data_IF_165308954268
#
_entry.id   IF_165308954268
#
_cell.length_a   1.000
_cell.length_b   1.000
_cell.length_c   1.000
_cell.angle_alpha   90.00
_cell.angle_beta   90.00
_cell.angle_gamma   90.00
#
_symmetry.space_group_name_H-M   'P 1'
#
loop_
_entity.id
_entity.type
_entity.pdbx_description
1 polymer ?
#
# COMPACT_ATOMS: atom_id res chain seq x y z
N UNK A 1 22.78 -23.51 16.15
CA UNK A 1 22.33 -21.66 15.53
C UNK A 1 21.39 -21.48 15.64
N UNK A 2 20.19 -22.10 15.67
CA UNK A 2 19.01 -21.36 15.28
C UNK A 2 18.92 -20.22 16.54
N UNK A 3 19.38 -20.52 17.62
CA UNK A 3 19.46 -19.37 19.18
C UNK A 3 20.12 -18.28 18.60
N UNK A 4 21.27 -18.40 17.93
CA UNK A 4 22.11 -17.31 17.30
C UNK A 4 21.50 -16.35 16.06
N UNK A 5 20.24 -16.69 16.01
CA UNK A 5 19.87 -16.12 14.37
C UNK A 5 18.57 -15.67 15.07
N UNK A 6 17.63 -16.17 15.94
CA UNK A 6 16.80 -15.26 16.59
C UNK A 6 17.41 -14.19 17.75
N UNK A 7 18.50 -14.51 18.29
CA UNK A 7 19.28 -13.31 19.17
C UNK A 7 19.49 -12.02 18.09
N UNK A 8 20.27 -12.54 17.03
CA UNK A 8 20.70 -11.42 16.03
C UNK A 8 19.07 -10.49 15.13
N UNK A 9 18.35 -11.27 15.31
CA UNK A 9 17.17 -10.89 14.72
C UNK A 9 16.55 -9.72 15.42
N UNK A 10 16.58 -10.05 17.12
CA UNK A 10 15.95 -9.36 18.50
C UNK A 10 16.77 -8.07 18.14
N UNK A 11 18.47 -8.33 18.06
CA UNK A 11 19.04 -7.00 18.21
C UNK A 11 19.02 -5.96 17.24
N UNK A 12 18.80 -6.76 15.77
CA UNK A 12 18.45 -6.03 15.05
C UNK A 12 17.13 -4.92 14.96
N UNK A 13 16.10 -5.32 15.79
CA UNK A 13 14.87 -5.05 15.92
C UNK A 13 14.76 -3.90 17.15
N UNK A 14 16.03 -4.10 17.76
CA UNK A 14 15.67 -2.75 19.00
C UNK A 14 15.60 -1.26 18.98
N UNK A 15 14.61 -0.44 18.61
CA UNK A 15 14.87 1.06 18.53
C UNK A 15 15.98 1.19 19.90
N UNK A 16 16.66 1.81 19.26
CA UNK A 16 18.09 2.65 20.15
C UNK A 16 16.98 4.02 20.32
N UNK A 17 16.43 3.92 21.46
CA UNK A 17 15.51 4.73 22.17
C UNK A 17 16.56 5.80 22.55
N UNK A 18 16.46 7.11 22.08
CA UNK A 18 17.50 8.44 22.24
C UNK A 18 17.26 8.36 24.29
N UNK A 19 18.36 8.25 24.91
CA UNK A 19 18.56 8.64 26.50
C UNK A 19 18.65 10.27 26.28
N UNK A 20 17.36 10.52 25.36
CA UNK A 20 17.74 12.35 25.49
C UNK A 20 16.44 12.80 26.18
N UNK A 21 17.09 13.80 27.38
CA UNK A 21 16.18 14.84 27.97
C UNK A 21 14.96 15.31 26.71
N UNK A 22 13.65 15.09 27.41
CA UNK A 22 12.61 15.74 26.56
C UNK A 22 12.08 17.20 26.54
N UNK A 23 13.11 17.38 25.10
CA UNK A 23 13.40 18.68 24.41
C UNK A 23 11.82 18.96 23.93
N UNK A 24 11.04 20.06 23.78
CA UNK A 24 9.62 19.95 23.65
C UNK A 24 9.97 20.35 22.04
N UNK A 25 9.35 19.39 21.40
CA UNK A 25 9.96 19.52 20.39
C UNK A 25 9.35 20.68 19.48
N UNK A 26 10.39 21.44 18.41
CA UNK A 26 10.08 22.42 17.78
C UNK A 26 8.53 22.21 17.06
N UNK A 27 8.10 23.32 17.10
CA UNK A 27 6.63 23.50 15.96
C UNK A 27 6.42 22.54 14.96
N UNK A 28 6.06 22.22 14.41
CA UNK A 28 5.83 21.36 13.50
C UNK A 28 5.98 22.57 11.95
N UNK A 29 7.17 22.38 11.57
CA UNK A 29 7.61 23.14 10.02
C UNK A 29 7.00 22.26 9.06
N UNK A 30 6.36 22.48 8.08
CA UNK A 30 6.39 21.93 6.57
C UNK A 30 7.36 21.65 5.71
N UNK A 31 7.45 20.77 5.26
CA UNK A 31 8.77 20.27 4.19
C UNK A 31 8.58 21.64 3.18
N UNK A 32 9.57 22.09 2.85
CA UNK A 32 9.81 22.49 1.65
C UNK A 32 10.20 22.47 0.39
N UNK A 33 9.79 22.49 -0.87
CA UNK A 33 10.11 21.32 -1.96
C UNK A 33 11.37 21.74 -2.31
N UNK A 34 12.28 22.85 -1.51
CA UNK A 34 14.15 22.96 -2.26
C UNK A 34 14.64 21.75 -0.80
N UNK A 35 14.08 21.41 -0.02
CA UNK A 35 14.80 20.66 1.04
C UNK A 35 15.54 19.30 0.61
N UNK A 36 15.26 18.83 0.18
CA UNK A 36 15.76 18.00 -0.67
C UNK A 36 15.93 17.41 -2.04
N UNK A 37 16.91 16.66 -2.83
CA UNK A 37 17.56 16.18 -3.57
C UNK A 37 16.65 15.78 -4.64
N UNK A 38 16.19 16.10 -6.07
CA UNK A 38 15.60 15.51 -7.07
C UNK A 38 15.69 13.71 -6.83
N UNK A 39 16.78 13.55 -6.66
CA UNK A 39 17.32 11.69 -7.13
C UNK A 39 16.64 11.15 -5.98
N UNK A 40 16.24 12.15 -3.93
CA UNK A 40 16.13 11.26 -3.03
C UNK A 40 14.35 11.47 -3.63
N UNK A 41 13.75 11.94 -4.10
CA UNK A 41 12.64 11.86 -4.33
C UNK A 41 11.77 10.61 -5.12
N UNK A 42 13.35 10.42 -6.15
CA UNK A 42 12.91 9.39 -6.93
C UNK A 42 12.83 8.07 -6.35
N UNK A 43 14.36 8.61 -5.07
CA UNK A 43 14.65 6.59 -4.01
C UNK A 43 13.42 6.36 -3.64
N UNK A 44 12.79 7.56 -3.20
CA UNK A 44 11.56 7.39 -2.17
C UNK A 44 10.55 7.04 -3.02
N UNK A 45 10.30 7.10 -4.19
CA UNK A 45 9.03 6.50 -5.07
C UNK A 45 9.44 5.72 -5.50
N UNK A 46 10.48 5.03 -5.54
CA UNK A 46 11.01 3.97 -6.23
C UNK A 46 10.66 2.73 -4.83
N UNK A 47 10.92 3.04 -3.80
CA UNK A 47 10.74 1.85 -2.52
C UNK A 47 9.51 1.72 -2.35
N UNK A 48 8.44 2.73 -2.53
CA UNK A 48 7.33 2.82 -2.46
C UNK A 48 6.44 2.32 -3.00
N UNK A 49 7.06 2.06 -4.26
CA UNK A 49 6.50 0.94 -5.41
C UNK A 49 6.69 -0.17 -5.60
N UNK A 50 8.36 -0.23 -5.12
CA UNK A 50 8.56 -1.23 -5.72
C UNK A 50 7.88 -2.59 -4.10
N UNK A 51 7.97 -1.98 -2.95
CA UNK A 51 7.64 -2.73 -1.75
C UNK A 51 6.26 -2.22 -1.64
N UNK A 52 5.28 -1.39 -1.89
CA UNK A 52 4.03 -1.42 -1.98
C UNK A 52 3.46 -2.81 -3.02
N UNK A 53 3.74 -3.05 -4.44
CA UNK A 53 3.58 -3.47 -5.00
C UNK A 53 3.60 -5.28 -4.68
N UNK A 54 4.59 -5.36 -4.15
CA UNK A 54 5.25 -6.71 -3.76
C UNK A 54 4.97 -7.74 -3.29
N UNK A 55 3.52 -7.42 -2.46
CA UNK A 55 2.38 -8.17 -1.78
C UNK A 55 1.70 -9.10 -3.00
N UNK A 56 1.12 -8.00 -4.01
CA UNK A 56 0.36 -8.44 -4.87
C UNK A 56 1.20 -9.30 -6.15
N UNK A 57 2.06 -8.61 -6.53
CA UNK A 57 3.26 -9.48 -7.50
C UNK A 57 2.96 -10.49 -6.87
N UNK A 58 3.72 -10.99 -5.28
CA UNK A 58 3.57 -11.81 -5.03
C UNK A 58 2.57 -13.65 -4.97
N UNK A 59 0.92 -12.61 -4.52
CA UNK A 59 -0.28 -13.42 -4.63
C UNK A 59 -0.41 -14.23 -6.07
N UNK A 60 -0.39 -13.04 -7.51
CA UNK A 60 -0.58 -13.23 -8.16
C UNK A 60 0.38 -14.36 -9.30
N UNK A 61 1.79 -14.64 -8.66
CA UNK A 61 2.98 -15.25 -9.22
C UNK A 61 2.74 -16.51 -8.71
N UNK A 62 2.02 -16.38 -7.08
CA UNK A 62 1.76 -17.47 -6.56
C UNK A 62 0.69 -19.00 -7.40
N UNK A 63 -0.50 -17.63 -7.50
CA UNK A 63 -1.71 -18.16 -8.34
C UNK A 63 -1.21 -18.92 -9.60
N UNK A 64 -0.72 -18.08 -10.35
CA UNK A 64 -0.24 -18.34 -11.64
C UNK A 64 0.57 -19.71 -11.95
N UNK A 65 2.02 -19.72 -10.98
CA UNK A 65 2.51 -20.73 -10.43
C UNK A 65 1.87 -22.01 -10.16
N UNK A 66 1.36 -21.90 -9.12
CA UNK A 66 0.26 -22.78 -8.91
C UNK A 66 -0.70 -23.40 -10.04
N UNK A 67 -1.42 -22.88 -10.59
CA UNK A 67 -2.12 -22.79 -11.68
C UNK A 67 -1.30 -23.46 -13.05
N UNK A 68 -0.18 -22.91 -13.45
CA UNK A 68 0.44 -23.79 -14.63
C UNK A 68 0.95 -25.15 -13.66
N UNK A 69 1.72 -25.55 -12.80
CA UNK A 69 1.81 -26.79 -12.17
C UNK A 69 0.67 -27.56 -12.05
N UNK A 70 -0.72 -26.99 -12.40
CA UNK A 70 -1.81 -27.60 -12.23
C UNK A 70 -1.89 -28.35 -13.25
N UNK A 71 -1.74 -27.63 -14.15
CA UNK A 71 -1.98 -27.45 -16.10
C UNK A 71 -0.95 -28.71 -16.27
N UNK A 72 0.53 -28.46 -16.09
CA UNK A 72 1.50 -29.24 -16.75
C UNK A 72 1.34 -31.11 -15.76
N UNK A 73 0.64 -30.88 -14.97
CA UNK A 73 0.37 -32.16 -14.16
C UNK A 73 -0.94 -32.71 -14.61
N UNK A 74 -1.64 -32.43 -15.42
CA UNK A 74 -2.93 -33.35 -16.03
C UNK A 74 -4.04 -33.00 -15.82
N UNK A 75 -3.92 -31.78 -15.42
CA UNK A 75 -5.03 -31.51 -14.17
C UNK A 75 -5.30 -32.22 -12.72
N UNK A 76 -4.41 -33.18 -11.69
CA UNK A 76 -4.49 -33.92 -11.03
C UNK A 76 -4.76 -33.36 -9.82
N UNK A 77 -5.72 -33.35 -9.39
CA UNK A 77 -6.15 -32.46 -8.21
C UNK A 77 -5.22 -32.42 -6.82
N UNK A 78 -4.16 -33.48 -7.03
CA UNK A 78 -3.13 -33.19 -5.56
C UNK A 78 -1.96 -31.96 -6.20
N UNK A 79 -2.22 -31.09 -7.57
CA UNK A 79 -1.61 -29.91 -8.08
C UNK A 79 -2.58 -29.05 -7.63
N UNK A 80 -3.77 -28.85 -7.09
CA UNK A 80 -4.62 -27.89 -7.36
C UNK A 80 -3.93 -26.35 -6.70
N UNK A 81 -4.47 -25.25 -7.25
CA UNK A 81 -3.89 -23.98 -6.65
C UNK A 81 -4.95 -23.58 -5.38
N UNK A 82 -4.06 -22.71 -4.44
CA UNK A 82 -5.02 -22.37 -3.51
C UNK A 82 -6.00 -21.90 -3.82
N UNK A 83 -6.97 -21.45 -2.66
CA UNK A 83 -7.28 -22.26 -2.26
C UNK A 83 -8.48 -23.17 -2.25
N UNK A 84 -8.17 -24.14 -3.47
CA UNK A 84 -8.52 -25.28 -4.07
C UNK A 84 -7.76 -26.32 -3.95
N UNK A 85 -6.70 -26.46 -3.15
CA UNK A 85 -6.13 -27.60 -2.64
C UNK A 85 -6.83 -28.59 -1.87
N UNK A 86 -6.41 -30.06 -1.92
CA UNK A 86 -7.52 -31.03 -0.86
C UNK A 86 -6.24 -31.42 -0.26
N UNK A 87 -7.09 -32.17 1.23
CA UNK A 87 -6.00 -33.03 2.26
C UNK A 87 -5.44 -34.04 1.54
N UNK A 88 -3.75 -33.56 1.94
CA UNK A 88 -3.08 -34.26 1.24
C UNK A 88 -2.13 -33.92 -0.65
N UNK A 89 -2.53 -32.43 -0.81
CA UNK A 89 -1.92 -32.14 -2.06
C UNK A 89 -0.79 -31.90 -1.79
N UNK A 90 0.36 -32.49 -2.76
CA UNK A 90 1.37 -32.18 -3.07
C UNK A 90 1.84 -30.43 -2.78
N UNK A 91 3.28 -30.35 -2.00
CA UNK A 91 3.11 -29.09 -1.53
C UNK A 91 3.86 -28.29 -2.76
N UNK A 92 4.25 -26.94 -2.65
CA UNK A 92 5.13 -26.59 -3.42
C UNK A 92 6.70 -27.02 -2.46
N UNK A 93 8.04 -27.35 -3.13
CA UNK A 93 9.22 -27.36 -2.54
C UNK A 93 9.77 -25.75 -2.48
N UNK A 94 10.61 -25.71 -1.61
CA UNK A 94 11.69 -24.69 -1.00
C UNK A 94 11.99 -23.83 -2.37
N UNK A 95 12.44 -24.63 -3.34
CA UNK A 95 12.89 -23.99 -5.12
C UNK A 95 12.04 -23.49 -5.63
N UNK A 96 10.94 -23.66 -5.36
CA UNK A 96 9.57 -23.45 -6.48
C UNK A 96 9.22 -21.64 -5.62
N UNK A 97 9.26 -22.10 -4.08
CA UNK A 97 9.14 -21.29 -3.65
C UNK A 97 10.15 -19.85 -3.57
N UNK A 98 11.47 -20.27 -3.71
CA UNK A 98 12.16 -19.36 -4.12
C UNK A 98 12.30 -18.69 -5.67
N UNK A 99 11.64 -19.42 -6.68
CA UNK A 99 11.74 -19.33 -7.60
C UNK A 99 10.33 -18.17 -7.65
N UNK A 100 8.97 -18.77 -7.04
CA UNK A 100 7.95 -17.14 -6.77
C UNK A 100 8.67 -16.19 -6.06
N UNK A 101 9.39 -16.44 -5.07
CA UNK A 101 9.77 -15.07 -4.51
C UNK A 101 11.12 -14.07 -5.35
N UNK A 102 11.62 -14.89 -6.44
CA UNK A 102 12.57 -14.01 -7.44
C UNK A 102 11.80 -13.52 -8.77
N UNK A 103 10.82 -13.97 -9.34
CA UNK A 103 9.71 -13.72 -10.38
C UNK A 103 8.89 -12.57 -9.68
N UNK A 104 8.13 -12.57 -8.63
CA UNK A 104 7.58 -11.42 -7.79
C UNK A 104 8.37 -10.25 -7.47
N UNK A 105 9.21 -10.31 -6.59
CA UNK A 105 10.38 -9.61 -6.50
C UNK A 105 10.75 -8.75 -7.89
N UNK A 106 11.20 -9.62 -9.01
CA UNK A 106 11.46 -9.11 -10.44
C UNK A 106 9.90 -7.90 -11.09
N UNK A 107 9.31 -8.57 -11.10
CA UNK A 107 7.62 -7.66 -11.20
C UNK A 107 7.96 -6.55 -10.27
N UNK A 108 8.19 -6.14 -8.99
CA UNK A 108 7.84 -5.44 -8.62
C UNK A 108 8.67 -4.27 -8.71
N UNK A 109 9.87 -4.42 -8.65
CA UNK A 109 11.63 -3.83 -9.33
C UNK A 109 11.40 -3.44 -10.83
N UNK A 110 10.57 -3.90 -11.43
CA UNK A 110 10.08 -3.78 -12.92
C UNK A 110 9.15 -2.73 -12.82
N UNK A 111 8.44 -2.89 -12.40
CA UNK A 111 7.25 -1.85 -12.11
C UNK A 111 7.95 -0.42 -11.24
N UNK A 112 8.30 -0.40 -10.66
CA UNK A 112 9.52 0.38 -9.81
C UNK A 112 10.11 1.54 -10.86
N UNK A 113 11.16 1.07 -11.86
CA UNK A 113 11.86 0.93 -12.62
C UNK A 113 10.98 1.97 -13.66
N UNK A 114 9.86 1.28 -14.63
CA UNK A 114 8.85 1.66 -15.36
C UNK A 114 8.07 3.14 -14.70
N UNK A 115 7.95 3.34 -13.62
CA UNK A 115 7.19 4.47 -13.31
C UNK A 115 8.61 5.30 -12.93
N UNK A 116 9.94 5.08 -12.48
CA UNK A 116 10.89 6.25 -12.29
C UNK A 116 11.35 6.31 -13.77
N UNK A 117 11.09 5.78 -15.16
CA UNK A 117 11.97 6.21 -16.32
C UNK A 117 10.17 7.03 -16.78
N UNK A 118 9.10 6.86 -16.20
CA UNK A 118 7.97 7.87 -16.66
C UNK A 118 8.74 8.94 -16.17
N UNK A 119 8.73 9.31 -14.90
CA UNK A 119 9.05 10.60 -13.77
C UNK A 119 9.72 10.82 -14.79
N UNK A 120 11.09 10.68 -14.79
CA UNK A 120 12.37 11.36 -15.37
C UNK A 120 12.22 11.68 -16.89
N UNK A 121 11.02 10.98 -17.62
CA UNK A 121 10.90 11.82 -19.40
C UNK A 121 10.15 12.73 -19.18
N UNK A 122 9.13 12.70 -17.90
CA UNK A 122 8.14 14.05 -17.87
C UNK A 122 8.91 15.15 -16.97
N UNK A 123 10.31 15.07 -15.82
CA UNK A 123 10.75 16.03 -15.34
C UNK A 123 11.38 16.68 -16.81
N UNK A 124 12.11 16.23 -17.73
CA UNK A 124 12.68 16.22 -18.89
C UNK A 124 11.70 17.30 -20.21
N UNK A 125 10.77 16.90 -20.12
CA UNK A 125 9.68 17.69 -20.84
C UNK A 125 9.07 18.94 -20.63
N UNK A 126 8.83 19.18 -19.04
CA UNK A 126 8.12 20.33 -18.36
C UNK A 126 9.18 21.49 -19.17
N UNK A 127 8.88 22.25 -19.54
CA UNK A 127 9.36 23.56 -19.34
C UNK A 127 9.61 24.48 -18.08
N UNK A 128 11.22 25.31 -17.61
CA UNK A 128 11.19 25.74 -16.47
C UNK A 128 10.30 26.93 -16.63
N UNK A 129 9.04 26.33 -15.38
CA UNK A 129 8.36 27.03 -15.14
C UNK A 129 8.98 28.11 -14.31
N UNK A 130 7.81 29.61 -14.94
CA UNK A 130 8.46 30.79 -13.95
C UNK A 130 8.11 30.56 -13.01
N UNK A 131 9.22 31.22 -11.81
CA UNK A 131 9.54 30.69 -10.40
C UNK A 131 8.26 30.93 -9.73
N UNK A 132 7.57 30.12 -8.57
CA UNK A 132 6.47 30.40 -8.36
C UNK A 132 6.46 31.96 -7.69
N UNK A 133 5.57 32.49 -8.15
CA UNK A 133 5.28 34.22 -6.99
C UNK A 133 4.62 33.38 -5.77
N UNK A 134 5.22 33.77 -5.16
CA UNK A 134 5.03 33.20 -3.90
C UNK A 134 3.78 33.48 -3.42
N UNK A 135 2.84 32.42 -3.55
CA UNK A 135 1.18 32.50 -3.67
C UNK A 135 1.17 33.08 -1.75
N UNK A 136 0.44 34.16 -1.33
CA UNK A 136 0.44 34.85 -0.21
C UNK A 136 0.21 33.40 0.54
N UNK A 137 0.76 33.75 1.42
CA UNK A 137 0.35 32.67 2.61
C UNK A 137 -0.79 32.49 3.68
N UNK A 138 -1.94 32.10 3.10
CA UNK A 138 -2.75 32.36 3.51
C UNK A 138 -3.02 31.47 4.70
N UNK A 139 -2.64 31.88 5.93
CA UNK A 139 -3.08 31.30 6.84
C UNK A 139 -4.50 31.17 6.87
N UNK A 140 -5.06 29.67 6.14
CA UNK A 140 -6.16 29.33 6.39
C UNK A 140 -6.54 29.54 8.03
N UNK A 141 -7.21 30.51 8.20
CA UNK A 141 -8.07 30.00 9.45
C UNK A 141 -8.67 28.63 9.92
N UNK A 142 -8.51 27.68 10.49
CA UNK A 142 -9.18 26.68 10.45
C UNK A 142 -10.86 26.90 10.15
N UNK A 143 -11.26 26.19 9.28
CA UNK A 143 -12.47 26.81 8.62
C UNK A 143 -13.25 26.12 9.78
N UNK A 144 -13.97 26.89 10.78
CA UNK A 144 -14.92 26.30 11.74
C UNK A 144 -15.63 24.99 11.28
N UNK A 145 -15.77 23.76 12.01
CA UNK A 145 -16.28 22.84 11.71
C UNK A 145 -17.61 23.52 11.94
N UNK A 146 -18.61 23.46 10.29
CA UNK A 146 -19.82 23.46 10.47
C UNK A 146 -20.82 22.24 10.56
N UNK A 147 -21.33 22.56 11.75
CA UNK A 147 -21.70 21.46 12.31
C UNK A 147 -23.19 20.75 11.26
N UNK A 148 -22.72 19.60 11.04
CA UNK A 148 -23.98 18.96 9.92
C UNK A 148 -25.23 19.38 10.63
N UNK A 149 -26.12 19.85 9.42
CA UNK A 149 -27.31 20.30 10.15
C UNK A 149 -28.44 18.33 10.76
N UNK A 150 -28.40 18.40 12.00
CA UNK A 150 -29.31 17.58 12.10
C UNK A 150 -30.20 17.14 11.39
N UNK A 151 -30.45 16.49 10.24
CA UNK A 151 -31.45 15.99 8.85
C UNK A 151 -31.93 14.48 10.51
N UNK A 152 -32.97 15.19 10.64
CA UNK A 152 -33.89 14.68 11.82
C UNK A 152 -33.61 12.90 11.20
N UNK A 153 -32.99 11.66 11.93
CA UNK A 153 -32.93 10.62 11.69
C UNK A 153 -35.03 10.37 11.64
N UNK A 154 -35.53 9.73 10.50
CA UNK A 154 -36.82 9.42 10.43
C UNK A 154 -37.18 8.12 11.76
N UNK A 155 -37.88 8.65 12.59
CA UNK A 155 -37.51 8.30 13.20
C UNK A 155 -38.50 6.53 13.58
N UNK A 156 -38.01 5.73 13.93
CA UNK A 156 -38.65 4.09 13.57
C UNK A 156 -40.24 4.25 13.83
N UNK A 157 -41.03 5.16 14.40
CA UNK A 157 -42.22 5.20 14.85
C UNK A 157 -43.49 6.07 13.94
N UNK A 158 -42.66 5.95 12.81
CA UNK A 158 -43.82 6.61 11.51
C UNK A 158 -44.89 5.28 11.75
N UNK A 159 -46.04 5.80 12.43
CA UNK A 159 -47.51 4.82 12.41
C UNK A 159 -47.83 5.08 10.90
N UNK A 160 -47.79 3.60 10.33
CA UNK A 160 -48.79 3.85 9.22
C UNK A 160 -50.09 3.99 9.01
N UNK A 161 -50.83 4.87 8.66
CA UNK A 161 -52.16 4.99 8.55
C UNK A 161 -53.19 3.56 8.03
N UNK A 162 -53.70 3.09 8.86
CA UNK A 162 -55.02 2.38 8.78
C UNK A 162 -55.89 2.39 7.33
N UNK A 163 -55.67 1.03 6.08
CA UNK A 163 -56.35 0.95 4.99
C UNK A 163 -58.15 0.79 5.27
N UNK A 164 -58.64 1.50 5.20
CA UNK A 164 -60.40 2.06 5.48
C UNK A 164 -60.36 3.26 5.48
N UNK A 165 -61.56 3.82 4.51
CA UNK A 165 -63.08 3.50 4.08
C UNK A 165 -62.74 4.21 2.78
N UNK A 166 -63.49 4.09 1.32
CA UNK A 166 -64.38 4.37 0.86
C UNK A 166 -65.30 5.59 1.15
N UNK A 167 -65.67 6.40 0.16
CA UNK A 167 -66.14 6.07 -0.90
C UNK A 167 -66.57 7.88 -1.93
N UNK A 168 -66.27 7.21 -3.57
CA UNK A 168 -67.52 8.80 -3.83
C UNK A 168 -67.26 10.66 -3.87
#
# INVERSE_FOLDING_TARGET
>A
MRARLTSLLVLLALPLAPLSPEATPPPYEPYRPEEFPTWAHTIRRFEIISLGIFPFALLFTNLGYSLYRYATHDWDPRYAPAPFTQPGGEPLSDEEHLRIYLIAGGISLAAAFIDALIVARRRSSRPAAPAPTPAPQASHPLLPLRPAPLHAAPSPFATYPASGEAHD
#
